data_IF_569665053841
#
_entry.id   IF_569665053841
#
_cell.length_a   1.000
_cell.length_b   1.000
_cell.length_c   1.000
_cell.angle_alpha   90.00
_cell.angle_beta   90.00
_cell.angle_gamma   90.00
#
_symmetry.space_group_name_H-M   'P 1'
#
loop_
_entity.id
_entity.type
_entity.pdbx_description
1 polymer ?
#
# COMPACT_ATOMS: atom_id res chain seq x y z
N UNK A 1 7.84 -4.55 22.38
CA UNK A 1 6.70 -3.53 20.98
C UNK A 1 7.55 -2.64 21.68
N UNK A 2 7.65 -1.56 20.81
CA UNK A 2 7.60 -0.16 20.62
C UNK A 2 6.52 0.41 21.71
N UNK A 3 6.27 1.57 21.56
CA UNK A 3 5.79 2.96 22.66
C UNK A 3 4.45 2.83 21.16
N UNK A 4 3.65 3.50 21.72
CA UNK A 4 1.79 3.77 20.80
C UNK A 4 2.85 5.51 20.64
N UNK A 5 3.64 6.39 21.27
CA UNK A 5 3.61 7.25 21.24
C UNK A 5 4.51 7.10 19.79
N UNK A 6 4.96 6.61 19.19
CA UNK A 6 5.40 6.19 17.36
C UNK A 6 4.06 7.05 16.80
N UNK A 7 3.23 6.79 16.84
CA UNK A 7 1.90 7.19 15.98
C UNK A 7 1.63 9.30 16.46
N UNK A 8 2.18 9.37 17.59
CA UNK A 8 2.11 10.36 17.48
C UNK A 8 2.44 11.98 16.77
N UNK A 9 3.58 11.33 15.92
CA UNK A 9 4.35 12.19 15.00
C UNK A 9 4.55 11.29 13.66
N UNK A 10 5.44 12.44 12.80
CA UNK A 10 5.81 11.58 11.45
C UNK A 10 7.36 11.48 11.77
N UNK A 11 8.23 10.72 11.05
CA UNK A 11 9.39 10.71 11.67
C UNK A 11 10.21 10.46 10.19
N UNK A 12 11.62 10.75 10.44
CA UNK A 12 13.06 10.72 9.71
C UNK A 12 12.32 9.09 9.01
N UNK A 13 13.45 9.25 7.76
CA UNK A 13 13.23 7.78 7.15
C UNK A 13 13.88 7.00 7.65
N UNK A 14 14.64 6.95 8.39
CA UNK A 14 16.09 5.68 8.86
C UNK A 14 15.22 5.55 10.34
N UNK A 15 14.62 6.30 10.82
CA UNK A 15 13.48 5.93 12.17
C UNK A 15 12.68 4.86 12.08
N UNK A 16 12.12 4.78 10.59
CA UNK A 16 11.43 3.91 10.68
C UNK A 16 11.86 2.62 9.91
N UNK A 17 12.74 2.48 9.46
CA UNK A 17 13.64 1.58 9.36
C UNK A 17 13.93 0.62 10.85
N UNK A 18 14.78 1.33 11.79
CA UNK A 18 14.72 0.88 13.17
C UNK A 18 13.55 0.48 13.49
N UNK A 19 12.19 1.31 13.33
CA UNK A 19 10.65 1.05 14.00
C UNK A 19 10.52 -0.36 13.60
N UNK A 20 11.09 -1.09 12.31
CA UNK A 20 10.54 -2.29 11.52
C UNK A 20 11.88 -3.45 12.38
N UNK A 21 12.92 -2.80 12.64
CA UNK A 21 13.63 -4.03 13.30
C UNK A 21 12.96 -3.82 14.71
N UNK A 22 12.91 -2.84 15.61
CA UNK A 22 12.20 -3.01 16.84
C UNK A 22 10.93 -3.55 16.54
N UNK A 23 10.08 -3.71 15.82
CA UNK A 23 8.72 -4.50 15.33
C UNK A 23 9.42 -6.18 15.71
N UNK A 24 10.20 -6.49 14.60
CA UNK A 24 10.63 -7.50 14.41
C UNK A 24 11.61 -8.54 15.91
N UNK A 25 11.94 -7.98 16.59
CA UNK A 25 12.79 -8.08 17.70
C UNK A 25 11.93 -8.02 18.61
N UNK A 26 10.56 -7.33 18.85
CA UNK A 26 9.73 -8.14 19.64
C UNK A 26 8.76 -9.02 19.40
N UNK A 27 8.83 -9.55 18.64
CA UNK A 27 7.96 -11.16 17.67
C UNK A 27 9.27 -12.21 17.03
N UNK A 28 9.30 -13.35 18.01
CA UNK A 28 9.74 -14.47 17.47
C UNK A 28 9.40 -15.22 16.37
N UNK A 29 8.45 -14.80 15.87
CA UNK A 29 7.80 -15.26 14.46
C UNK A 29 7.48 -13.98 13.45
N UNK A 30 8.63 -13.40 13.07
CA UNK A 30 9.36 -12.55 12.14
C UNK A 30 10.29 -12.17 11.70
N UNK A 31 10.56 -11.57 10.44
CA UNK A 31 11.94 -11.24 9.55
C UNK A 31 11.76 -10.13 9.46
N UNK A 32 12.63 -8.86 9.07
CA UNK A 32 13.04 -7.76 8.22
C UNK A 32 12.95 -8.74 6.85
N UNK A 33 12.51 -8.13 5.44
CA UNK A 33 13.02 -8.25 4.41
C UNK A 33 13.09 -7.19 3.14
N UNK A 34 13.76 -7.65 1.80
CA UNK A 34 13.58 -6.20 1.26
C UNK A 34 13.02 -7.10 0.29
N UNK A 35 11.92 -6.35 -0.90
CA UNK A 35 11.35 -6.67 -1.70
C UNK A 35 11.97 -5.90 -3.18
N UNK A 36 12.69 -5.06 -2.86
CA UNK A 36 13.33 -4.16 -3.81
C UNK A 36 14.29 -3.32 -3.68
N UNK A 37 14.91 -2.45 -4.75
CA UNK A 37 15.88 -1.52 -4.18
C UNK A 37 15.78 -0.44 -5.35
N UNK A 38 15.57 0.85 -4.29
CA UNK A 38 15.25 2.21 -5.29
C UNK A 38 16.80 2.82 -6.06
N UNK A 39 16.01 3.62 -6.93
CA UNK A 39 17.36 4.06 -8.06
C UNK A 39 18.13 4.76 -7.14
N UNK A 40 18.15 5.63 -6.06
CA UNK A 40 19.07 5.91 -5.40
C UNK A 40 19.97 5.01 -4.17
N UNK A 41 19.27 3.58 -4.29
CA UNK A 41 19.84 2.30 -3.90
C UNK A 41 19.63 1.98 -1.82
N UNK A 42 18.33 2.58 -1.98
CA UNK A 42 17.87 2.60 -0.55
C UNK A 42 16.77 1.49 -0.46
N UNK A 43 16.63 0.49 0.16
CA UNK A 43 16.21 -0.86 0.44
C UNK A 43 14.74 -0.45 0.25
N UNK A 44 13.48 -1.13 -0.13
CA UNK A 44 12.14 -1.20 0.03
C UNK A 44 12.06 -2.49 0.96
N UNK A 45 12.29 -1.76 2.34
CA UNK A 45 12.67 -2.61 3.31
C UNK A 45 10.97 -3.14 4.26
N UNK A 46 10.76 -3.86 4.20
CA UNK A 46 9.23 -4.97 5.21
C UNK A 46 9.58 -5.80 6.38
N UNK A 47 8.51 -6.00 6.58
CA UNK A 47 8.21 -6.88 7.47
C UNK A 47 7.31 -7.92 7.28
N UNK A 48 8.10 -9.51 7.61
CA UNK A 48 7.11 -10.60 7.40
C UNK A 48 7.15 -11.27 8.82
N UNK A 49 5.56 -11.22 9.02
CA UNK A 49 5.36 -12.46 10.10
C UNK A 49 4.11 -13.37 10.02
N UNK A 50 4.44 -14.44 11.00
CA UNK A 50 3.49 -15.60 10.97
C UNK A 50 2.95 -16.10 12.18
N UNK A 51 1.98 -17.00 12.11
CA UNK A 51 1.28 -17.75 13.09
C UNK A 51 2.71 -18.83 13.32
N UNK A 52 1.16 -19.66 14.39
CA UNK A 52 1.53 -21.32 14.41
C UNK A 52 2.04 -22.47 13.54
N UNK A 53 1.78 -22.26 11.90
CA UNK A 53 2.04 -22.91 11.01
C UNK A 53 3.62 -22.70 10.73
N UNK A 54 4.47 -21.80 11.06
CA UNK A 54 5.46 -21.25 10.61
C UNK A 54 5.06 -20.60 9.59
N UNK A 55 6.78 -19.97 8.97
CA UNK A 55 7.21 -19.28 8.39
C UNK A 55 6.39 -19.80 6.78
N UNK A 56 6.11 -19.14 5.47
CA UNK A 56 5.86 -19.30 4.41
C UNK A 56 4.78 -20.57 4.32
N UNK A 57 4.38 -20.83 5.31
CA UNK A 57 3.05 -21.62 4.92
C UNK A 57 1.58 -22.00 4.79
N UNK A 58 1.28 -20.51 5.38
CA UNK A 58 -0.12 -19.84 4.59
C UNK A 58 -0.30 -19.38 3.74
N UNK A 59 -1.14 -18.85 3.23
CA UNK A 59 -1.15 -17.77 1.78
C UNK A 59 -0.87 -16.21 2.13
N UNK A 60 -0.41 -16.10 1.60
CA UNK A 60 0.49 -14.52 1.93
C UNK A 60 -0.67 -13.23 1.50
N UNK A 61 -0.71 -12.15 2.24
CA UNK A 61 -0.85 -10.70 2.60
C UNK A 61 -0.20 -9.86 2.31
N UNK A 62 -0.21 -8.98 1.58
CA UNK A 62 1.05 -8.07 1.08
C UNK A 62 0.09 -6.29 0.83
N UNK A 63 0.72 -6.11 1.96
CA UNK A 63 0.47 -4.83 2.19
C UNK A 63 1.53 -3.42 1.92
N UNK A 64 1.41 -3.17 1.29
CA UNK A 64 2.23 -1.51 1.13
C UNK A 64 1.98 -0.52 1.08
N UNK A 65 2.58 0.60 1.35
CA UNK A 65 2.33 2.15 1.09
C UNK A 65 3.35 2.98 0.59
N UNK A 66 3.31 4.28 0.67
CA UNK A 66 4.21 5.47 0.37
C UNK A 66 4.69 5.19 -1.20
N UNK A 67 3.68 4.52 -1.87
CA UNK A 67 4.24 4.40 -3.53
C UNK A 67 4.10 5.66 -3.86
N UNK A 68 3.31 6.90 -3.73
CA UNK A 68 3.54 8.29 -4.26
C UNK A 68 4.11 8.96 -2.58
N UNK A 69 5.42 9.43 -2.71
CA UNK A 69 6.24 10.36 -1.64
C UNK A 69 5.36 10.76 -0.95
N UNK A 70 4.75 11.75 -0.92
CA UNK A 70 3.94 12.95 -0.08
C UNK A 70 2.73 12.50 0.61
N UNK A 71 2.40 11.29 0.36
CA UNK A 71 1.37 10.11 1.43
C UNK A 71 1.90 9.68 2.89
N UNK A 72 2.40 10.29 3.04
CA UNK A 72 2.91 10.10 4.74
C UNK A 72 2.13 9.43 5.91
N UNK A 73 1.35 9.61 5.36
CA UNK A 73 0.14 9.03 6.43
C UNK A 73 -0.09 7.22 6.24
N UNK A 74 0.19 6.81 4.79
CA UNK A 74 0.29 5.10 4.06
C UNK A 74 1.25 4.90 4.84
N UNK A 75 2.68 5.74 4.84
CA UNK A 75 3.87 4.38 6.01
C UNK A 75 3.37 4.59 7.33
N UNK A 76 2.22 5.19 7.78
CA UNK A 76 1.94 5.32 9.45
C UNK A 76 1.07 4.38 9.32
N UNK A 77 0.19 4.58 8.49
CA UNK A 77 -0.74 2.98 8.87
C UNK A 77 -0.42 1.53 8.50
N UNK A 78 0.31 1.46 7.84
CA UNK A 78 0.93 -0.05 7.62
C UNK A 78 1.36 0.03 8.25
N UNK A 79 2.55 0.51 9.35
CA UNK A 79 3.00 0.40 10.74
C UNK A 79 2.37 0.31 11.81
N UNK A 80 1.42 0.99 11.69
CA UNK A 80 0.37 0.73 13.11
C UNK A 80 -0.29 -1.32 13.02
N UNK A 81 -0.95 -1.11 11.88
CA UNK A 81 -1.16 -2.13 11.21
C UNK A 81 -0.44 -3.54 11.68
N UNK A 82 0.64 -3.49 11.69
CA UNK A 82 1.87 -4.58 11.98
C UNK A 82 1.94 -4.73 12.95
N UNK A 83 2.04 -3.26 13.78
CA UNK A 83 2.13 -3.31 15.33
C UNK A 83 0.91 -3.92 15.98
N UNK A 84 -0.35 -3.92 15.78
CA UNK A 84 -1.15 -4.28 16.40
C UNK A 84 -1.61 -5.77 15.84
N UNK A 85 -1.29 -6.02 14.79
CA UNK A 85 -1.23 -7.89 14.30
C UNK A 85 -0.55 -7.99 15.21
N UNK A 86 0.82 -7.95 15.85
CA UNK A 86 2.23 -8.49 16.32
C UNK A 86 1.59 -8.38 17.77
N UNK A 87 1.18 -7.12 18.48
CA UNK A 87 1.06 -7.02 20.25
C UNK A 87 -0.49 -7.88 20.42
N UNK A 88 -1.39 -7.83 19.34
CA UNK A 88 -2.66 -8.60 19.59
C UNK A 88 -2.48 -10.23 19.85
N UNK A 89 -1.24 -11.19 19.00
CA UNK A 89 -1.06 -12.00 18.56
C UNK A 89 -0.90 -12.95 20.20
N UNK A 90 -1.78 -14.32 20.17
CA UNK A 90 -1.70 -14.84 21.61
C UNK A 90 -2.34 -14.26 22.96
N UNK A 91 -2.94 -12.74 22.59
CA UNK A 91 -3.80 -12.01 23.51
C UNK A 91 -5.07 -11.87 23.06
N UNK A 92 -4.76 -11.52 21.98
CA UNK A 92 -6.53 -11.39 21.22
C UNK A 92 -7.38 -12.52 20.27
N UNK A 93 -7.98 -13.71 20.62
CA UNK A 93 -8.31 -14.70 19.44
C UNK A 93 -8.72 -14.22 18.38
N UNK A 94 -9.02 -13.20 18.00
CA UNK A 94 -9.52 -12.72 16.63
C UNK A 94 -8.06 -12.40 15.26
N UNK A 95 -7.67 -11.52 16.33
CA UNK A 95 -6.14 -11.44 15.85
C UNK A 95 -5.00 -12.71 15.92
N UNK A 96 -5.09 -13.21 16.55
CA UNK A 96 -4.28 -14.81 16.79
C UNK A 96 -4.95 -15.59 15.62
N UNK A 97 -5.80 -15.53 15.25
CA UNK A 97 -6.62 -16.34 14.53
C UNK A 97 -6.06 -15.99 12.89
N UNK A 98 -6.18 -14.44 12.83
CA UNK A 98 -5.52 -13.78 11.62
C UNK A 98 -3.77 -14.35 11.17
N UNK A 99 -3.03 -14.08 12.42
CA UNK A 99 -2.08 -14.85 11.84
C UNK A 99 -1.69 -16.38 11.63
N UNK A 100 -2.67 -16.91 12.67
CA UNK A 100 -2.64 -18.45 12.31
C UNK A 100 -3.19 -19.09 11.06
N UNK A 101 -3.46 -17.91 10.21
CA UNK A 101 -4.45 -18.54 9.10
C UNK A 101 -3.38 -17.64 7.36
N UNK A 102 -2.64 -17.14 7.78
CA UNK A 102 -2.66 -16.10 6.77
C UNK A 102 -0.79 -15.60 7.54
N UNK A 103 0.54 -15.21 5.75
CA UNK A 103 1.30 -14.63 6.22
C UNK A 103 1.36 -13.78 5.55
N UNK A 104 1.83 -12.57 6.77
CA UNK A 104 1.79 -11.02 6.29
C UNK A 104 3.44 -10.61 5.70
N UNK A 105 2.97 -9.80 4.95
CA UNK A 105 4.20 -9.03 4.26
C UNK A 105 3.71 -7.70 4.20
N UNK A 106 4.53 -6.69 4.83
CA UNK A 106 4.05 -5.37 5.02
C UNK A 106 5.08 -4.51 4.92
N UNK A 107 4.94 -3.46 3.67
CA UNK A 107 6.20 -2.66 3.03
C UNK A 107 6.20 -0.94 3.66
N UNK A 108 6.43 -0.44 4.09
CA UNK A 108 5.60 0.95 4.40
C UNK A 108 6.19 2.10 3.44
N UNK A 109 7.45 1.42 3.12
CA UNK A 109 7.87 2.49 1.29
C UNK A 109 8.29 1.95 0.66
N UNK A 110 7.21 1.93 -0.75
CA UNK A 110 7.72 1.51 -2.13
C UNK A 110 8.71 2.57 -2.66
N UNK A 111 8.23 4.10 -1.86
CA UNK A 111 8.95 4.81 -2.81
C UNK A 111 9.96 5.60 -1.69
N UNK A 112 11.20 5.15 -1.10
CA UNK A 112 12.07 5.26 -0.38
C UNK A 112 12.86 6.81 -0.57
N UNK A 113 13.08 6.70 -1.80
CA UNK A 113 13.83 8.02 -2.52
C UNK A 113 13.09 9.55 -2.83
N UNK A 114 11.64 8.73 -3.32
CA UNK A 114 10.81 10.33 -3.02
C UNK A 114 10.51 10.56 -1.65
N UNK A 115 9.91 9.88 -0.64
CA UNK A 115 9.87 9.99 0.44
C UNK A 115 11.36 10.68 1.26
N UNK A 116 12.23 10.37 1.19
CA UNK A 116 13.56 11.34 1.70
C UNK A 116 13.53 12.46 0.49
N UNK A 117 13.08 12.85 -0.65
CA UNK A 117 13.39 13.93 -1.11
C UNK A 117 11.97 14.68 -0.29
N UNK A 118 10.96 14.63 -0.08
CA UNK A 118 9.58 14.94 0.86
C UNK A 118 10.24 15.76 1.80
N UNK A 119 11.04 14.90 3.11
CA UNK A 119 11.55 15.28 4.07
C UNK A 119 12.65 16.55 4.24
N UNK A 120 12.96 16.77 2.87
CA UNK A 120 14.47 16.96 2.46
C UNK A 120 14.85 18.56 1.57
N UNK A 121 13.16 18.35 0.24
CA UNK A 121 13.35 19.56 -0.65
C UNK A 121 11.83 20.04 -1.18
N UNK A 122 11.04 18.90 -1.22
CA UNK A 122 9.69 19.50 -1.28
C UNK A 122 8.68 18.70 -0.63
N UNK A 123 8.01 18.88 0.02
CA UNK A 123 6.73 18.17 0.65
C UNK A 123 6.14 17.45 -0.18
N UNK A 124 5.47 18.16 -1.27
CA UNK A 124 4.57 17.65 -1.89
C UNK A 124 4.98 17.16 -3.24
N UNK A 125 6.47 16.20 -3.48
CA UNK A 125 6.86 15.91 -4.29
C UNK A 125 5.88 14.32 -4.08
N UNK A 126 5.57 13.54 -5.91
CA UNK A 126 4.81 12.60 -5.46
C UNK A 126 5.62 11.62 -6.43
N UNK A 127 6.58 11.38 -6.91
CA UNK A 127 7.03 10.54 -8.18
C UNK A 127 8.32 9.90 -7.23
N UNK A 128 8.97 9.22 -7.82
CA UNK A 128 10.28 8.37 -7.49
C UNK A 128 11.05 9.44 -8.16
N UNK A 129 12.44 9.16 -7.85
CA UNK A 129 13.83 10.52 -8.59
C UNK A 129 14.28 9.72 -9.57
N UNK A 130 13.35 9.41 -10.59
CA UNK A 130 14.33 8.71 -11.97
C UNK A 130 14.64 10.02 -12.55
N UNK A 131 16.01 9.96 -13.31
CA UNK A 131 16.31 11.53 -13.37
C UNK A 131 15.77 11.40 -15.44
N UNK A 132 15.79 12.84 -15.75
CA UNK A 132 15.03 13.12 -16.49
C UNK A 132 15.38 12.52 -18.13
N UNK A 133 14.37 12.30 -18.84
CA UNK A 133 15.06 11.53 -20.02
C UNK A 133 15.49 12.65 -21.02
N UNK A 134 16.49 12.34 -21.98
CA UNK A 134 17.14 13.05 -22.98
C UNK A 134 16.50 14.35 -23.10
N UNK A 135 15.35 15.02 -23.41
CA UNK A 135 14.80 16.34 -23.95
C UNK A 135 13.68 16.66 -23.08
N UNK A 136 14.00 15.99 -21.35
CA UNK A 136 13.32 17.48 -20.49
C UNK A 136 14.41 17.51 -19.48
N UNK A 137 13.08 18.35 -18.30
CA UNK A 137 14.36 18.63 -17.16
C UNK A 137 13.43 18.14 -16.11
N UNK A 138 12.45 17.35 -16.31
CA UNK A 138 12.04 16.98 -15.23
C UNK A 138 11.91 15.52 -14.84
N UNK A 139 12.41 15.40 -13.12
CA UNK A 139 12.18 14.23 -12.64
C UNK A 139 11.56 13.51 -12.31
N UNK A 140 11.35 12.12 -12.32
CA UNK A 140 10.80 11.29 -11.47
C UNK A 140 9.48 10.56 -12.36
N UNK A 141 9.12 9.37 -12.27
CA UNK A 141 8.11 8.61 -12.16
C UNK A 141 7.02 8.00 -11.42
N UNK A 142 5.62 8.71 -11.82
CA UNK A 142 4.59 7.96 -11.33
C UNK A 142 5.02 6.66 -10.95
N UNK A 143 5.38 5.94 -9.80
CA UNK A 143 4.89 4.44 -9.45
C UNK A 143 3.81 3.99 -9.66
N UNK A 144 2.80 4.30 -9.76
CA UNK A 144 1.63 4.08 -9.61
C UNK A 144 0.69 3.74 -10.88
N UNK A 145 1.40 3.78 -12.09
CA UNK A 145 1.45 4.47 -13.39
C UNK A 145 2.53 3.37 -14.17
N UNK A 146 3.36 2.99 -13.14
CA UNK A 146 4.29 1.85 -14.37
C UNK A 146 4.55 0.53 -13.84
N UNK A 147 3.23 0.19 -13.08
CA UNK A 147 2.83 -1.63 -13.14
C UNK A 147 2.84 -2.25 -14.79
N UNK A 148 3.61 -3.57 -14.65
CA UNK A 148 3.22 -3.83 -16.44
C UNK A 148 1.77 -4.43 -16.45
N UNK A 149 0.94 -4.40 -16.29
CA UNK A 149 -0.37 -4.52 -16.91
C UNK A 149 -1.05 -3.55 -16.94
N UNK A 150 -1.68 -3.53 -18.35
CA UNK A 150 -2.55 -1.80 -19.00
C UNK A 150 -2.48 -0.64 -18.94
N UNK A 151 -1.06 -0.96 -19.03
CA UNK A 151 0.15 0.44 -18.73
C UNK A 151 -0.12 1.04 -19.55
N UNK A 152 -0.60 1.28 -20.99
CA UNK A 152 -0.77 2.07 -21.90
C UNK A 152 -2.11 2.10 -22.71
N UNK A 153 -3.47 1.41 -21.85
CA UNK A 153 -4.41 1.05 -22.74
C UNK A 153 -5.64 2.09 -23.08
N UNK A 154 -5.55 2.88 -22.10
CA UNK A 154 -6.19 3.85 -21.74
C UNK A 154 -5.60 5.59 -21.69
N UNK A 155 -6.24 6.36 -23.21
CA UNK A 155 -5.14 7.10 -22.99
C UNK A 155 -5.09 8.44 -22.23
N UNK A 156 -6.32 8.64 -20.90
CA UNK A 156 -6.89 9.37 -20.21
C UNK A 156 -5.78 8.46 -18.31
N UNK A 157 -5.52 7.07 -18.74
CA UNK A 157 -4.84 6.91 -17.31
C UNK A 157 -3.46 6.97 -17.33
N UNK A 158 -2.37 7.66 -17.81
CA UNK A 158 -1.21 7.77 -17.49
C UNK A 158 -1.22 8.88 -18.80
N UNK A 159 0.20 9.75 -17.99
CA UNK A 159 0.60 10.68 -19.23
C UNK A 159 2.27 9.96 -19.67
N UNK A 160 2.49 10.18 -21.05
CA UNK A 160 3.67 10.24 -21.60
C UNK A 160 4.50 11.40 -21.75
N UNK A 161 3.91 12.63 -20.78
CA UNK A 161 4.84 13.53 -20.37
C UNK A 161 5.34 13.67 -18.88
N UNK A 162 6.78 13.54 -19.69
CA UNK A 162 7.97 13.65 -17.92
C UNK A 162 7.49 14.68 -17.18
N UNK A 163 6.99 15.45 -17.68
CA UNK A 163 6.43 16.88 -16.46
C UNK A 163 5.43 16.46 -15.93
N UNK A 164 4.01 15.75 -16.39
CA UNK A 164 3.15 15.20 -15.92
C UNK A 164 3.46 14.53 -14.46
N UNK A 165 2.85 15.19 -13.62
CA UNK A 165 2.12 14.13 -11.93
C UNK A 165 2.11 12.51 -12.36
N UNK A 166 1.59 12.51 -13.08
CA UNK A 166 1.48 10.80 -13.98
C UNK A 166 2.00 10.20 -15.08
N UNK A 167 3.02 10.49 -14.96
CA UNK A 167 4.08 10.57 -15.74
C UNK A 167 4.22 8.74 -15.21
N UNK A 168 4.02 8.27 -16.55
CA UNK A 168 3.83 6.26 -16.75
C UNK A 168 5.40 5.78 -16.67
N UNK A 169 6.83 6.54 -16.91
CA UNK A 169 7.91 5.94 -17.33
C UNK A 169 7.95 5.83 -18.77
N UNK A 170 9.40 5.07 -19.53
CA UNK A 170 9.75 4.97 -20.67
C UNK A 170 8.70 3.57 -21.11
N UNK A 171 8.85 2.34 -20.83
CA UNK A 171 7.92 1.36 -20.13
C UNK A 171 7.26 0.71 -19.05
N UNK A 172 6.94 -0.65 -19.18
CA UNK A 172 6.39 -0.94 -18.04
C UNK A 172 7.17 -1.42 -17.40
N UNK A 173 7.38 -1.66 -15.96
CA UNK A 173 8.60 -1.54 -15.07
C UNK A 173 10.01 -1.34 -15.19
N UNK A 174 9.88 0.04 -15.66
CA UNK A 174 11.16 0.62 -15.96
C UNK A 174 11.72 1.05 -14.65
N UNK A 175 11.16 1.07 -13.72
CA UNK A 175 11.87 1.61 -12.25
C UNK A 175 11.92 0.51 -11.71
N UNK A 176 12.78 0.84 -10.89
CA UNK A 176 13.27 -0.48 -10.28
C UNK A 176 12.86 -1.23 -9.25
N UNK A 177 12.12 0.19 -8.72
CA UNK A 177 10.95 0.42 -7.36
C UNK A 177 9.73 -0.84 -8.35
N UNK A 178 9.65 -0.91 -8.67
CA UNK A 178 7.80 -1.47 -9.65
C UNK A 178 8.81 -2.62 -10.28
N UNK A 179 9.73 -2.83 -10.46
CA UNK A 179 10.23 -4.09 -10.76
C UNK A 179 10.33 -5.08 -9.90
N UNK A 180 10.83 -4.53 -8.76
CA UNK A 180 10.93 -5.22 -7.29
C UNK A 180 9.70 -5.46 -7.10
N UNK A 181 8.99 -4.90 -6.65
CA UNK A 181 7.15 -5.10 -6.31
C UNK A 181 6.42 -6.11 -7.06
N UNK A 182 6.61 -5.82 -8.42
CA UNK A 182 6.34 -6.98 -9.31
C UNK A 182 6.46 -8.16 -9.21
N UNK A 183 8.09 -8.37 -8.85
CA UNK A 183 8.71 -9.44 -9.05
C UNK A 183 8.38 -10.09 -7.36
N UNK A 184 8.52 -9.00 -6.26
CA UNK A 184 8.28 -9.62 -5.21
C UNK A 184 6.62 -10.91 -4.97
N UNK A 185 5.32 -9.70 -5.84
CA UNK A 185 4.01 -10.09 -5.49
C UNK A 185 4.07 -11.02 -6.48
N UNK A 186 4.49 -11.63 -7.36
CA UNK A 186 4.65 -12.85 -8.38
C UNK A 186 4.95 -14.05 -7.70
N UNK A 187 6.32 -13.70 -6.99
CA UNK A 187 7.19 -14.55 -6.10
C UNK A 187 6.16 -15.29 -4.76
N UNK A 188 5.62 -14.38 -4.34
CA UNK A 188 4.52 -14.88 -2.95
C UNK A 188 3.24 -15.57 -3.72
N UNK A 189 2.81 -14.99 -5.07
CA UNK A 189 1.83 -15.62 -5.20
C UNK A 189 2.21 -17.29 -5.97
N UNK A 190 3.32 -17.36 -6.56
CA UNK A 190 4.04 -18.12 -6.67
C UNK A 190 4.34 -19.81 -5.59
N UNK A 191 4.87 -18.58 -4.52
CA UNK A 191 5.69 -19.90 -3.58
C UNK A 191 4.26 -20.32 -2.39
N UNK A 192 3.67 -19.38 -2.21
CA UNK A 192 2.12 -20.17 -0.79
C UNK A 192 0.67 -19.49 -1.31
N UNK A 193 0.69 -18.38 -2.69
CA UNK A 193 -1.11 -17.89 -2.95
C UNK A 193 -0.77 -16.60 -2.18
N UNK A 194 -1.36 -15.96 -3.14
CA UNK A 194 -1.38 -14.40 -2.71
C UNK A 194 -3.29 -14.36 -2.31
N UNK A 195 -3.65 -14.25 -1.11
CA UNK A 195 -4.68 -14.33 -0.28
C UNK A 195 -5.05 -12.40 -0.60
N UNK A 196 -4.45 -11.74 -0.33
CA UNK A 196 -4.48 -9.82 -0.33
C UNK A 196 -3.91 -9.42 -0.63
N UNK A 197 -3.91 -8.49 -1.74
CA UNK A 197 -3.21 -7.50 -1.88
C UNK A 197 -3.52 -5.94 -1.72
N UNK A 198 -3.23 -4.79 -0.75
CA UNK A 198 -3.42 -3.50 -0.70
C UNK A 198 -2.92 -2.84 -1.03
N UNK A 199 -2.52 -1.41 -1.61
CA UNK A 199 -1.54 -0.53 -1.89
C UNK A 199 -2.67 0.86 -1.22
N UNK A 200 -1.62 1.40 0.01
CA UNK A 200 -2.22 1.92 0.76
C UNK A 200 -1.83 3.58 0.39
N UNK A 201 -2.92 4.54 0.23
CA UNK A 201 -2.51 5.86 -0.31
C UNK A 201 -3.21 6.83 0.47
N UNK A 202 -2.76 8.11 0.25
CA UNK A 202 -3.88 9.45 0.38
C UNK A 202 -4.30 10.14 -0.51
N UNK A 203 -4.99 11.37 -0.74
CA UNK A 203 -5.96 11.04 0.15
C UNK A 203 -7.43 11.36 -0.33
N UNK A 204 -8.51 10.78 -0.07
CA UNK A 204 -9.63 10.86 -0.20
C UNK A 204 -10.85 10.15 -0.09
N UNK A 205 -10.34 9.28 1.11
CA UNK A 205 -10.97 8.05 1.89
C UNK A 205 -12.64 7.48 0.90
N UNK A 206 -11.21 6.89 0.51
CA UNK A 206 -11.97 5.60 -0.96
C UNK A 206 -11.40 4.58 -0.36
N UNK A 207 -12.29 3.22 -1.19
CA UNK A 207 -11.82 1.87 -1.00
C UNK A 207 -12.10 1.38 -2.71
N UNK A 208 -11.18 1.39 -2.97
CA UNK A 208 -11.25 1.28 -4.38
C UNK A 208 -10.55 -0.41 -5.36
N UNK A 209 -12.01 -0.87 -5.77
CA UNK A 209 -11.64 -2.50 -6.01
C UNK A 209 -11.07 -2.21 -8.06
N UNK A 210 -10.61 -3.53 -8.27
CA UNK A 210 -10.39 -3.53 -9.61
C UNK A 210 -11.64 -2.87 -10.58
N UNK A 211 -11.66 -2.62 -11.73
CA UNK A 211 -9.94 -1.91 -12.27
C UNK A 211 -10.40 -0.75 -12.41
N UNK A 212 -9.00 0.09 -12.31
CA UNK A 212 -8.50 1.36 -12.60
C UNK A 212 -8.15 1.24 -13.99
N UNK A 213 -8.20 0.39 -14.80
CA UNK A 213 -7.12 1.08 -15.91
C UNK A 213 -9.27 0.70 -17.34
N UNK A 214 -9.93 0.47 -17.03
CA UNK A 214 -11.30 0.72 -17.54
C UNK A 214 -12.51 0.79 -16.78
N UNK A 215 -13.64 1.83 -16.94
CA UNK A 215 -14.73 2.04 -16.17
C UNK A 215 -15.70 0.95 -17.08
N UNK A 216 -15.87 0.39 -18.24
CA UNK A 216 -16.26 -0.33 -18.37
C UNK A 216 -16.71 -1.82 -18.36
N UNK A 217 -15.41 -2.65 -17.97
CA UNK A 217 -14.60 -3.77 -17.78
C UNK A 217 -14.69 -4.46 -16.15
N UNK A 218 -15.36 -5.21 -15.80
CA UNK A 218 -15.03 -5.28 -14.12
C UNK A 218 -14.64 -7.08 -14.07
N UNK A 219 -14.09 -7.40 -12.88
CA UNK A 219 -13.69 -8.56 -12.30
C UNK A 219 -14.77 -9.50 -12.26
N UNK A 220 -14.99 -10.73 -12.64
CA UNK A 220 -16.24 -11.40 -12.36
C UNK A 220 -16.51 -11.38 -10.75
N UNK A 221 -15.77 -11.49 -9.55
CA UNK A 221 -15.79 -11.64 -8.77
C UNK A 221 -16.03 -10.24 -7.89
N UNK A 222 -16.61 -8.63 -9.07
CA UNK A 222 -16.41 -7.58 -8.86
C UNK A 222 -18.19 -7.36 -7.66
N UNK A 223 -18.94 -8.18 -7.52
CA UNK A 223 -19.78 -7.97 -6.54
C UNK A 223 -19.34 -8.53 -5.08
N UNK A 224 -18.51 -9.43 -5.03
CA UNK A 224 -18.00 -9.97 -3.54
C UNK A 224 -16.34 -8.62 -3.24
N UNK A 225 -16.06 -7.98 -4.17
CA UNK A 225 -14.85 -6.86 -3.57
C UNK A 225 -15.98 -5.66 -3.20
N UNK A 226 -17.03 -5.43 -3.70
CA UNK A 226 -17.64 -4.33 -3.51
C UNK A 226 -18.65 -4.94 -1.97
N UNK A 227 -18.71 -5.92 -2.02
CA UNK A 227 -18.98 -6.28 -0.60
C UNK A 227 -18.26 -6.20 0.09
N UNK A 228 -17.28 -7.24 0.08
CA UNK A 228 -16.07 -7.09 1.04
C UNK A 228 -15.61 -5.51 1.51
N UNK A 229 -15.57 -4.68 0.73
CA UNK A 229 -14.85 -3.39 0.82
C UNK A 229 -15.99 -2.41 1.46
N UNK A 230 -17.81 -2.66 1.21
CA UNK A 230 -18.52 -2.00 1.36
C UNK A 230 -18.60 -2.66 3.03
N UNK A 231 -18.20 -3.46 3.83
CA UNK A 231 -17.88 -4.31 5.41
C UNK A 231 -16.96 -3.26 5.88
N UNK A 232 -16.04 -3.83 4.90
CA UNK A 232 -14.57 -2.72 5.66
C UNK A 232 -14.83 -1.18 5.99
N UNK A 233 -15.38 -0.75 4.94
CA UNK A 233 -16.29 1.04 5.13
C UNK A 233 -16.98 0.89 6.30
N UNK A 234 -17.51 -0.01 6.60
CA UNK A 234 -18.80 -0.18 7.58
C UNK A 234 -18.15 0.23 9.41
N UNK A 235 -17.00 -0.87 9.00
CA UNK A 235 -15.80 -1.45 10.07
C UNK A 235 -15.18 0.08 10.40
N UNK A 236 -14.48 0.44 9.21
CA UNK A 236 -14.11 2.37 9.73
C UNK A 236 -14.81 2.82 10.35
N UNK A 237 -16.11 3.10 10.04
CA UNK A 237 -16.96 4.14 10.40
C UNK A 237 -17.63 4.25 11.98
N UNK A 238 -17.54 2.96 12.20
CA UNK A 238 -17.64 2.63 13.54
C UNK A 238 -16.99 2.87 14.96
N UNK A 239 -15.89 3.28 14.50
CA UNK A 239 -14.69 4.35 15.41
C UNK A 239 -14.96 5.55 15.64
N UNK A 240 -15.14 6.62 14.32
CA UNK A 240 -15.03 7.88 14.11
C UNK A 240 -16.18 8.42 13.65
N UNK A 241 -16.98 7.04 12.59
CA UNK A 241 -17.60 8.09 12.17
C UNK A 241 -17.19 8.18 10.33
N UNK A 242 -16.09 8.17 10.60
CA UNK A 242 -15.80 8.24 9.31
C UNK A 242 -16.23 7.92 7.70
N UNK A 243 -16.58 8.24 7.34
CA UNK A 243 -17.19 7.61 5.77
C UNK A 243 -16.13 7.29 4.50
N UNK A 244 -16.35 6.33 4.15
CA UNK A 244 -15.48 6.46 2.93
C UNK A 244 -15.84 5.49 1.66
N UNK A 245 -16.28 6.14 0.50
CA UNK A 245 -16.29 5.56 -0.56
C UNK A 245 -16.19 4.11 -1.29
N UNK A 246 -17.24 3.86 -2.13
CA UNK A 246 -16.53 2.31 -2.15
C UNK A 246 -17.00 2.10 -3.62
N UNK A 247 -15.70 1.57 -3.98
CA UNK A 247 -16.46 1.40 -6.04
C UNK A 247 -15.22 1.18 -6.89
N UNK A 248 -15.28 0.87 -7.54
CA UNK A 248 -14.24 0.19 -8.83
C UNK A 248 -13.23 1.49 -9.16
N UNK A 249 -12.11 1.50 -9.37
CA UNK A 249 -11.02 2.40 -9.16
C UNK A 249 -11.64 3.51 -10.52
N UNK A 250 -11.97 3.06 -11.30
CA UNK A 250 -11.79 3.96 -12.75
C UNK A 250 -13.24 4.78 -12.75
N UNK A 251 -14.41 3.94 -12.20
CA UNK A 251 -15.62 4.83 -12.30
C UNK A 251 -15.77 5.65 -11.17
N UNK A 252 -14.85 5.29 -9.34
CA UNK A 252 -15.28 6.11 -8.43
C UNK A 252 -13.89 7.55 -8.31
N UNK A 253 -13.25 6.98 -8.83
CA UNK A 253 -11.91 8.24 -8.81
C UNK A 253 -11.66 8.45 -10.18
N UNK A 254 -11.41 7.98 -11.58
CA UNK A 254 -10.36 8.49 -12.94
C UNK A 254 -10.15 7.17 -13.44
N UNK A 255 -9.81 7.18 -14.58
CA UNK A 255 -9.02 5.71 -15.39
C UNK A 255 -7.70 5.74 -14.46
N UNK A 256 -7.09 4.98 -15.00
CA UNK A 256 -5.52 4.26 -14.19
C UNK A 256 -5.18 3.34 -15.25
N UNK A 257 -4.21 3.62 -16.05
CA UNK A 257 -3.17 2.55 -16.14
C UNK A 257 -2.11 2.40 -15.62
N UNK A 258 -1.70 0.90 -15.64
CA UNK A 258 -0.67 0.65 -14.83
C UNK A 258 -0.62 0.65 -13.69
N UNK A 259 -1.12 0.29 -12.41
CA UNK A 259 -1.60 0.54 -11.50
C UNK A 259 -1.50 -1.02 -10.65
N UNK A 260 -1.42 -0.88 -9.48
CA UNK A 260 -0.64 -1.99 -8.36
C UNK A 260 -1.72 -2.88 -7.88
N UNK A 261 -3.62 -2.41 -8.19
CA UNK A 261 -4.35 -3.52 -7.48
C UNK A 261 -5.02 -3.74 -8.79
N UNK A 262 -4.63 -3.79 -10.23
CA UNK A 262 -5.01 -4.57 -11.13
C UNK A 262 -3.99 -5.37 -11.77
N UNK A 263 -2.96 -4.92 -11.39
CA UNK A 263 -1.77 -6.07 -12.13
C UNK A 263 -1.61 -7.39 -10.65
N UNK A 264 -2.05 -7.07 -10.02
CA UNK A 264 -1.94 -7.58 -8.07
C UNK A 264 -3.24 -8.79 -8.35
N UNK A 265 -4.12 -8.19 -9.35
CA UNK A 265 -5.17 -9.46 -9.53
C UNK A 265 -5.24 -9.74 -10.62
N UNK A 266 -4.80 -9.87 -11.73
CA UNK A 266 -5.00 -9.96 -13.22
C UNK A 266 -3.89 -10.52 -13.35
N UNK A 267 -2.23 -10.30 -13.27
CA UNK A 267 -1.09 -11.09 -13.26
C UNK A 267 -0.78 -11.63 -11.91
N UNK A 268 -0.41 -11.58 -10.81
CA UNK A 268 -0.44 -12.12 -9.59
C UNK A 268 -1.24 -13.15 -9.34
N UNK A 269 -2.10 -12.74 -9.72
CA UNK A 269 -3.61 -13.61 -9.21
C UNK A 269 -3.57 -13.75 -7.34
N UNK A 270 -3.83 -12.50 -7.07
CA UNK A 270 -4.27 -12.43 -5.96
C UNK A 270 -5.71 -12.69 -5.92
N UNK A 271 -6.44 -13.54 -4.50
CA UNK A 271 -7.68 -13.68 -4.40
C UNK A 271 -8.53 -12.10 -4.38
N UNK A 272 -8.02 -11.61 -3.75
CA UNK A 272 -8.31 -9.89 -3.29
C UNK A 272 -7.50 -8.79 -3.54
N UNK A 273 -7.75 -8.00 -4.41
CA UNK A 273 -6.82 -6.85 -4.44
C UNK A 273 -7.64 -5.42 -4.07
N UNK A 274 -7.13 -4.31 -4.00
CA UNK A 274 -7.60 -3.02 -3.74
C UNK A 274 -6.68 -1.90 -3.37
N UNK A 275 -6.79 -0.85 -3.90
CA UNK A 275 -6.33 0.33 -3.61
C UNK A 275 -7.09 1.21 -2.36
N UNK A 276 -6.16 1.69 -1.29
CA UNK A 276 -7.01 2.50 -0.39
C UNK A 276 -6.60 3.72 0.16
N UNK A 277 -7.28 4.99 -0.33
CA UNK A 277 -7.36 6.28 -0.03
C UNK A 277 -7.24 6.21 1.14
N UNK A 278 -7.09 7.35 2.11
CA UNK A 278 -6.98 7.23 3.75
C UNK A 278 -7.44 8.58 3.92
N UNK A 279 -7.50 8.99 4.71
CA UNK A 279 -7.55 10.26 5.39
C UNK A 279 -7.10 11.96 4.65
N UNK A 280 -7.14 12.59 4.22
CA UNK A 280 -9.09 13.16 4.68
C UNK A 280 -9.62 13.38 3.33
N UNK A 281 -10.70 14.43 2.84
CA UNK A 281 -11.61 14.70 2.13
C UNK A 281 -10.09 15.83 1.20
N UNK A 282 -9.54 16.55 1.36
CA UNK A 282 -9.21 17.49 1.40
C UNK A 282 -9.15 18.61 2.01
N UNK A 283 -9.54 19.01 3.14
CA UNK A 283 -9.16 20.03 4.08
C UNK A 283 -7.60 20.13 4.57
N UNK A 284 -7.06 19.10 4.72
CA UNK A 284 -5.61 19.13 4.95
C UNK A 284 -4.53 18.21 3.70
N UNK A 285 -5.61 17.23 2.76
CA UNK A 285 -4.95 16.91 1.82
C UNK A 285 -3.96 15.83 2.54
N UNK A 286 -2.28 16.13 1.45
CA UNK A 286 -1.56 14.93 1.64
C UNK A 286 -0.35 15.80 2.64
N UNK A 287 -1.04 16.84 3.60
CA UNK A 287 -0.02 17.29 4.92
C UNK A 287 -1.39 16.90 5.93
N UNK A 288 -1.57 15.87 6.04
CA UNK A 288 -2.88 15.38 7.21
C UNK A 288 -1.87 15.53 8.53
N UNK A 289 -2.64 16.23 9.26
CA UNK A 289 -1.66 17.02 10.80
C UNK A 289 -1.78 15.52 11.98
N UNK A 290 -0.05 15.89 12.29
CA UNK A 290 0.09 14.63 13.47
C UNK A 290 -1.58 14.12 14.54
N UNK A 291 -1.97 14.85 14.34
CA UNK A 291 -3.21 14.88 15.62
C UNK A 291 -4.06 13.59 15.03
N UNK A 292 -4.38 13.47 13.68
CA UNK A 292 -4.89 12.73 12.87
C UNK A 292 -5.08 11.10 12.62
N UNK A 293 -3.27 11.19 12.59
CA UNK A 293 -2.73 10.05 12.64
C UNK A 293 -3.09 8.83 13.53
N UNK A 294 -3.05 8.88 15.06
CA UNK A 294 -3.84 7.77 15.85
C UNK A 294 -5.18 7.60 15.54
N UNK A 295 -5.95 8.60 15.12
CA UNK A 295 -7.26 7.89 14.89
C UNK A 295 -7.54 7.76 13.69
N UNK A 296 -7.15 7.72 12.54
CA UNK A 296 -6.82 7.78 11.30
C UNK A 296 -6.45 5.66 10.74
N UNK A 297 -5.46 5.10 12.25
CA UNK A 297 -5.05 4.18 12.21
C UNK A 297 -5.74 3.19 13.04
N UNK A 298 -6.52 3.96 14.29
CA UNK A 298 -7.79 3.01 14.46
C UNK A 298 -8.63 2.92 14.10
N UNK A 299 -9.54 3.66 13.20
CA UNK A 299 -10.55 3.31 11.97
C UNK A 299 -10.42 2.16 11.00
N UNK A 300 -9.05 2.53 10.42
CA UNK A 300 -8.97 1.56 9.76
C UNK A 300 -8.25 0.36 10.22
N UNK A 301 -8.07 0.27 11.64
CA UNK A 301 -7.77 -1.13 11.82
C UNK A 301 -8.95 -2.12 12.60
N UNK A 302 -10.14 -0.94 12.87
CA UNK A 302 -11.47 -1.58 12.86
C UNK A 302 -11.79 -1.87 11.49
N UNK A 303 -11.94 -1.31 10.10
CA UNK A 303 -11.89 -1.96 9.02
C UNK A 303 -11.56 -3.47 8.59
N UNK A 304 -9.74 -2.84 9.09
CA UNK A 304 -8.80 -4.18 8.23
C UNK A 304 -9.37 -5.63 9.49
N UNK A 305 -9.90 -5.55 10.69
CA UNK A 305 -10.84 -6.42 11.30
C UNK A 305 -11.43 -7.53 10.29
N UNK A 306 -12.34 -6.45 10.36
CA UNK A 306 -13.47 -6.93 9.55
C UNK A 306 -13.18 -7.48 8.19
N UNK A 307 -12.35 -6.84 6.83
CA UNK A 307 -11.99 -7.13 6.01
C UNK A 307 -11.08 -8.50 6.30
N UNK A 308 -10.15 -8.82 7.12
CA UNK A 308 -9.52 -9.89 6.99
C UNK A 308 -10.30 -11.02 8.06
N UNK A 309 -11.70 -10.91 8.51
CA UNK A 309 -12.32 -11.81 8.89
C UNK A 309 -13.51 -12.55 7.71
N UNK A 310 -13.56 -11.58 6.65
CA UNK A 310 -14.42 -12.24 5.67
C UNK A 310 -13.30 -12.58 4.17
N UNK A 311 -12.10 -12.56 4.13
CA UNK A 311 -11.03 -13.16 3.15
C UNK A 311 -10.85 -14.49 3.63
#
# INVERSE_FOLDING_TARGET
MPDLSWFDSYHPFQDHLDYLDDLTDAFNNSETFVSGTSLEGRDQKGIHFWGKHGKGKNKAILWHGTTHAREWISAMTVEYLAYQLIAGYGKDKLVTSFLDSYDFYLIPFVNPDGFVYTQTNDRLWRKNRQTPPANSTCYGVDLNRNWPHEWDTNPQGSSNDSCSQTYRGVSPASEPEMAGMAGFADKLAKSQGLKLFIDWHSYGQLLLTPYGFSCDTFPESNAEHLGLMAATAAGIASVHGTNYTVGPGCETLYPTNGASYDYAYDVSGAEWASLIELRDEGEFGFVLPPEQILPNCEEIWAGTKVMLSLV
#
